data_IF_844943742658
#
_entry.id   IF_844943742658
#
_cell.length_a   1.000
_cell.length_b   1.000
_cell.length_c   1.000
_cell.angle_alpha   90.00
_cell.angle_beta   90.00
_cell.angle_gamma   90.00
#
_symmetry.space_group_name_H-M   'P 1'
#
loop_
_entity.id
_entity.type
_entity.pdbx_description
1 polymer ?
#
# COMPACT_ATOMS: atom_id res chain seq x y z
N UNK A 1 97.18 7.48 4.31
CA UNK A 1 96.10 7.85 4.48
C UNK A 1 94.67 7.03 4.00
N UNK A 2 93.82 6.59 4.70
CA UNK A 2 92.96 5.53 4.82
C UNK A 2 91.97 4.90 3.70
N UNK A 3 91.99 3.77 3.58
CA UNK A 3 91.43 3.03 2.53
C UNK A 3 89.91 2.73 3.42
N UNK A 4 89.28 3.38 2.99
CA UNK A 4 87.28 3.24 3.35
C UNK A 4 87.18 1.32 2.46
N UNK A 5 86.81 0.61 3.43
CA UNK A 5 86.28 -0.48 3.20
C UNK A 5 84.90 -0.72 3.10
N UNK A 6 84.52 -0.63 1.98
CA UNK A 6 83.07 -0.83 1.54
C UNK A 6 82.26 -1.97 2.12
N UNK A 7 81.61 -2.18 3.52
CA UNK A 7 81.17 -3.57 3.51
C UNK A 7 79.87 -3.36 2.94
N UNK A 8 79.53 -4.04 1.27
CA UNK A 8 78.10 -4.39 1.09
C UNK A 8 77.75 -5.06 1.39
N UNK A 9 76.35 -4.53 2.30
CA UNK A 9 75.75 -6.06 3.19
C UNK A 9 74.37 -5.59 2.38
N UNK A 10 74.54 -6.41 1.01
CA UNK A 10 73.40 -6.99 0.17
C UNK A 10 72.63 -7.91 0.42
N UNK A 11 71.55 -7.98 1.35
CA UNK A 11 70.90 -9.28 1.62
C UNK A 11 70.15 -9.28 0.10
N UNK A 12 70.50 -10.58 -0.12
CA UNK A 12 69.83 -11.31 -2.10
C UNK A 12 68.85 -11.49 -1.47
N UNK A 13 67.66 -10.70 -1.73
CA UNK A 13 66.36 -10.81 -1.53
C UNK A 13 65.64 -11.98 -2.98
N UNK A 14 65.89 -13.53 -1.90
CA UNK A 14 65.15 -14.60 -3.01
C UNK A 14 64.23 -13.63 -3.71
N UNK A 15 64.05 -14.17 -4.85
CA UNK A 15 62.97 -13.64 -6.02
C UNK A 15 61.82 -14.93 -5.64
N UNK A 16 60.24 -13.93 -5.57
CA UNK A 16 59.46 -13.98 -5.26
C UNK A 16 58.63 -14.85 -6.32
N UNK A 17 57.92 -16.13 -6.30
CA UNK A 17 57.74 -16.48 -7.50
C UNK A 17 56.60 -15.73 -8.00
N UNK A 18 56.79 -15.10 -8.69
CA UNK A 18 55.21 -14.42 -9.52
C UNK A 18 54.19 -14.99 -9.24
N UNK A 19 53.70 -16.47 -9.86
CA UNK A 19 52.83 -17.42 -9.91
C UNK A 19 52.15 -17.37 -8.62
N UNK A 20 53.04 -17.61 -7.28
CA UNK A 20 52.66 -17.90 -6.60
C UNK A 20 51.97 -16.52 -5.82
N UNK A 21 52.76 -15.52 -6.02
CA UNK A 21 52.24 -14.04 -5.64
C UNK A 21 51.13 -13.96 -6.20
N UNK A 22 50.14 -13.78 -7.23
CA UNK A 22 49.74 -13.55 -7.77
C UNK A 22 48.24 -14.28 -6.90
N UNK A 23 48.65 -15.99 -6.92
CA UNK A 23 47.59 -16.56 -6.59
C UNK A 23 46.80 -16.17 -4.62
N UNK A 24 48.26 -15.56 -4.34
CA UNK A 24 48.25 -15.03 -2.61
C UNK A 24 47.41 -13.72 -2.79
N UNK A 25 47.63 -12.66 -4.01
CA UNK A 25 46.87 -11.46 -3.85
C UNK A 25 45.40 -11.70 -4.48
N UNK A 26 45.25 -12.65 -4.98
CA UNK A 26 43.62 -12.91 -5.57
C UNK A 26 42.86 -13.32 -4.70
N UNK A 27 43.49 -14.72 -3.66
CA UNK A 27 42.84 -15.03 -2.05
C UNK A 27 42.63 -14.24 -1.30
N UNK A 28 43.01 -12.91 -1.45
CA UNK A 28 43.08 -11.72 -0.38
C UNK A 28 41.89 -10.38 -1.38
N UNK A 29 41.72 -11.06 -2.09
CA UNK A 29 40.96 -9.81 -2.70
C UNK A 29 39.23 -10.37 -2.44
N UNK A 30 38.76 -11.70 -2.82
CA UNK A 30 37.60 -12.41 -2.80
C UNK A 30 37.16 -12.28 -1.99
N UNK A 31 37.25 -12.36 -0.19
CA UNK A 31 36.69 -12.11 0.83
C UNK A 31 36.19 -10.61 0.79
N UNK A 32 36.72 -9.58 0.33
CA UNK A 32 36.60 -8.48 0.17
C UNK A 32 34.95 -7.81 -0.78
N UNK A 33 34.58 -8.94 -2.05
CA UNK A 33 33.78 -8.49 -2.44
C UNK A 33 32.32 -9.16 -1.73
N UNK A 34 32.91 -10.26 -0.68
CA UNK A 34 31.19 -10.29 -0.38
C UNK A 34 30.32 -9.75 1.02
N UNK A 35 31.19 -8.78 1.13
CA UNK A 35 30.89 -7.93 1.84
C UNK A 35 29.36 -6.64 1.67
N UNK A 36 29.51 -6.54 0.23
CA UNK A 36 28.69 -5.85 -0.50
C UNK A 36 27.05 -6.13 -0.79
N UNK A 37 26.36 -7.04 0.05
CA UNK A 37 25.52 -7.89 -0.78
C UNK A 37 24.34 -8.01 0.37
N UNK A 38 23.86 -6.81 1.39
CA UNK A 38 22.80 -6.20 1.36
C UNK A 38 22.07 -5.15 1.41
N UNK A 39 22.15 -4.54 0.11
CA UNK A 39 21.48 -3.42 0.37
C UNK A 39 20.17 -3.87 0.91
N UNK A 40 19.22 -4.35 1.76
CA UNK A 40 18.00 -3.90 2.04
C UNK A 40 17.66 -2.46 1.14
N UNK A 41 17.21 -2.91 0.07
CA UNK A 41 16.74 -1.44 -0.81
C UNK A 41 15.50 -0.85 0.18
N UNK A 42 16.00 0.07 0.48
CA UNK A 42 14.68 1.20 1.32
C UNK A 42 13.58 1.48 0.01
N UNK A 43 13.06 0.84 0.21
CA UNK A 43 11.93 1.10 -1.08
C UNK A 43 11.46 2.66 -0.46
N UNK A 44 11.55 3.44 -1.27
CA UNK A 44 10.56 4.62 -0.89
C UNK A 44 9.57 4.24 -0.77
N UNK A 45 9.10 4.51 0.86
CA UNK A 45 7.70 4.28 0.92
C UNK A 45 6.67 5.03 0.11
N UNK A 46 6.43 3.30 -0.36
CA UNK A 46 5.36 3.28 -1.08
C UNK A 46 4.08 4.23 -0.70
N UNK A 47 3.71 4.70 -1.95
CA UNK A 47 2.69 5.66 -1.36
C UNK A 47 1.48 5.29 -0.41
N UNK A 48 1.42 5.17 1.12
CA UNK A 48 1.13 4.32 1.59
C UNK A 48 -0.52 4.71 1.91
N UNK A 49 -1.40 3.57 1.41
CA UNK A 49 -3.12 3.86 1.33
C UNK A 49 -3.87 3.91 2.50
N UNK A 50 -3.07 2.56 3.07
CA UNK A 50 -3.88 1.80 4.18
C UNK A 50 -3.34 2.48 5.46
N UNK A 51 -4.01 3.10 6.62
CA UNK A 51 -3.24 3.08 7.92
C UNK A 51 -4.15 2.91 9.04
N UNK A 52 -4.07 1.27 9.11
CA UNK A 52 -4.45 0.66 10.51
C UNK A 52 -4.05 1.25 11.64
N UNK A 53 -4.35 2.31 12.62
CA UNK A 53 -4.25 2.24 13.66
C UNK A 53 -4.74 1.50 14.60
N UNK A 54 -6.01 1.10 14.93
CA UNK A 54 -6.98 0.12 15.61
C UNK A 54 -6.25 -1.04 15.30
N UNK A 55 -5.99 -1.41 14.58
CA UNK A 55 -5.24 -2.76 14.26
C UNK A 55 -6.02 -3.96 13.73
N UNK A 56 -7.38 -3.25 13.15
CA UNK A 56 -8.35 -4.22 12.69
C UNK A 56 -7.48 -5.68 11.75
N UNK A 57 -6.79 -5.46 10.79
CA UNK A 57 -5.97 -5.94 10.01
C UNK A 57 -4.63 -7.17 10.50
N UNK A 58 -4.44 -7.91 9.59
CA UNK A 58 -3.37 -8.48 9.96
C UNK A 58 -2.59 -8.02 8.90
N UNK A 59 -1.29 -8.52 9.25
CA UNK A 59 0.01 -7.63 8.14
C UNK A 59 -0.20 -8.21 6.90
N UNK A 60 -0.66 -9.40 6.41
CA UNK A 60 -1.67 -10.20 5.13
C UNK A 60 -2.58 -9.44 4.49
N UNK A 61 -3.30 -9.15 5.37
CA UNK A 61 -4.83 -8.34 4.98
C UNK A 61 -4.08 -6.81 4.46
N UNK A 62 -3.64 -6.25 5.25
CA UNK A 62 -2.71 -4.44 5.28
C UNK A 62 -1.88 -4.67 3.92
N UNK A 63 -1.46 -5.62 3.56
CA UNK A 63 -0.50 -5.54 2.42
C UNK A 63 -1.55 -6.12 1.18
N UNK A 64 -2.32 -6.81 1.19
CA UNK A 64 -3.25 -6.67 0.30
C UNK A 64 -4.29 -6.10 0.37
N UNK A 65 -4.80 -4.76 0.63
CA UNK A 65 -5.68 -3.46 0.86
C UNK A 65 -4.78 -2.80 0.39
N UNK A 66 -3.53 -2.89 0.67
CA UNK A 66 -2.63 -1.83 -0.50
C UNK A 66 -2.33 -1.80 -1.63
N UNK A 67 -2.23 -2.89 -2.27
CA UNK A 67 -2.70 -3.52 -3.33
C UNK A 67 -3.79 -3.35 -4.05
N UNK A 68 -4.88 -3.36 -3.33
CA UNK A 68 -6.75 -2.67 -3.80
C UNK A 68 -6.80 -1.60 -4.03
N UNK A 69 -6.49 -0.93 -3.29
CA UNK A 69 -5.96 0.52 -2.68
C UNK A 69 -5.43 1.15 -4.50
N UNK A 70 -4.34 0.62 -4.34
CA UNK A 70 -3.44 1.15 -5.65
C UNK A 70 -3.98 0.66 -6.84
N UNK A 71 -4.21 -0.26 -6.96
CA UNK A 71 -5.10 -0.94 -8.00
C UNK A 71 -6.33 -0.39 -8.95
N UNK A 72 -7.88 -0.13 -7.61
CA UNK A 72 -8.99 0.71 -7.67
C UNK A 72 -8.40 1.68 -7.53
N UNK A 73 -7.31 2.54 -7.16
CA UNK A 73 -7.06 3.69 -6.96
C UNK A 73 -6.82 4.01 -8.72
N UNK A 74 -5.48 3.63 -9.55
CA UNK A 74 -5.47 3.51 -10.67
C UNK A 74 -6.68 3.39 -11.73
N UNK A 75 -7.16 2.92 -11.56
CA UNK A 75 -9.09 2.28 -12.09
C UNK A 75 -9.94 3.64 -11.88
N UNK A 76 -10.03 4.26 -11.12
CA UNK A 76 -10.47 5.28 -10.68
C UNK A 76 -9.92 6.51 -11.15
N UNK A 77 -8.60 6.76 -11.19
CA UNK A 77 -7.65 7.68 -11.28
C UNK A 77 -8.34 8.43 -10.00
N UNK A 78 -8.22 7.92 -9.20
CA UNK A 78 -8.31 8.51 -7.72
C UNK A 78 -7.75 7.92 -6.68
N UNK A 79 -7.05 8.66 -5.52
CA UNK A 79 -6.34 8.16 -4.81
C UNK A 79 -7.31 7.40 -3.43
N UNK A 80 -7.04 6.27 -2.96
CA UNK A 80 -8.32 5.96 -2.38
C UNK A 80 -7.28 5.48 -0.99
N UNK A 81 -7.61 5.94 0.14
CA UNK A 81 -7.00 5.74 0.94
C UNK A 81 -8.35 4.38 2.15
N UNK A 82 -7.71 3.93 3.03
CA UNK A 82 -8.21 3.58 4.10
C UNK A 82 -7.41 3.90 5.70
N UNK A 83 -8.50 4.43 6.44
CA UNK A 83 -8.18 4.47 8.20
C UNK A 83 -9.01 3.99 8.86
N UNK A 84 -8.47 3.31 10.33
CA UNK A 84 -8.82 2.84 11.12
C UNK A 84 -8.01 3.67 12.40
N UNK A 85 -9.53 3.67 13.39
CA UNK A 85 -8.57 4.78 14.31
C UNK A 85 -9.95 4.93 15.43
N UNK A 86 -9.78 5.06 16.91
CA UNK A 86 -10.39 4.98 17.70
C UNK A 86 -11.21 6.63 18.00
N UNK A 87 -10.29 7.66 17.34
CA UNK A 87 -10.52 9.21 17.23
C UNK A 87 -10.57 10.04 18.77
N UNK A 88 -10.56 9.05 19.93
CA UNK A 88 -10.52 9.39 21.23
C UNK A 88 -11.82 10.88 21.22
N UNK A 89 -12.93 10.81 20.54
CA UNK A 89 -13.78 11.76 20.59
C UNK A 89 -14.19 13.10 19.82
N UNK A 90 -12.61 13.09 18.81
CA UNK A 90 -12.12 14.10 17.60
C UNK A 90 -13.59 14.08 16.95
N UNK A 91 -13.99 14.66 16.06
CA UNK A 91 -14.70 14.89 14.83
C UNK A 91 -14.23 14.29 13.64
N UNK A 92 -15.09 12.90 13.01
CA UNK A 92 -14.50 12.46 12.24
C UNK A 92 -14.20 13.19 10.83
N UNK A 93 -15.35 14.02 10.14
CA UNK A 93 -15.03 14.87 9.23
C UNK A 93 -13.21 15.92 9.24
N UNK A 94 -13.39 16.49 10.60
CA UNK A 94 -11.96 17.40 10.67
C UNK A 94 -11.02 16.50 10.54
N UNK A 95 -10.85 15.07 11.21
CA UNK A 95 -9.81 14.28 11.15
C UNK A 95 -9.43 13.93 9.58
N UNK A 96 -10.28 13.45 8.70
CA UNK A 96 -10.34 13.25 7.51
C UNK A 96 -9.43 14.82 6.53
N UNK A 97 -10.46 15.76 7.16
CA UNK A 97 -9.69 17.00 7.00
C UNK A 97 -8.10 17.51 6.67
N UNK A 98 -7.45 17.34 8.05
CA UNK A 98 -6.45 17.07 8.50
C UNK A 98 -5.69 16.51 7.85
N UNK A 99 -6.42 15.23 8.17
CA UNK A 99 -5.36 14.30 7.80
C UNK A 99 -5.18 13.95 5.90
N UNK A 100 -5.96 14.53 5.02
CA UNK A 100 -5.52 14.35 3.72
C UNK A 100 -4.35 16.21 3.45
N UNK A 101 -4.81 16.91 4.81
CA UNK A 101 -3.71 18.21 4.34
C UNK A 101 -2.45 17.57 4.64
N UNK A 102 -2.38 16.83 5.40
CA UNK A 102 -0.65 16.47 6.09
C UNK A 102 -0.03 15.46 5.36
N UNK A 103 -0.46 14.39 4.70
CA UNK A 103 -0.57 13.47 3.68
C UNK A 103 -0.39 14.06 1.99
N UNK A 104 -1.02 15.08 2.39
CA UNK A 104 -1.38 15.52 0.60
C UNK A 104 -2.13 15.13 -0.63
N UNK A 105 -2.53 13.70 0.20
CA UNK A 105 -3.11 12.60 -0.96
C UNK A 105 -3.75 13.33 -2.51
N UNK A 106 -3.84 12.88 -3.36
CA UNK A 106 -4.04 12.93 -4.70
C UNK A 106 -3.37 11.93 -5.44
N UNK A 107 -4.49 11.72 -6.51
CA UNK A 107 -4.24 10.80 -7.88
C UNK A 107 -3.34 11.97 -9.36
N UNK A 108 -1.87 11.41 -9.17
CA UNK A 108 -1.24 11.92 -9.77
C UNK A 108 -0.39 13.36 -9.70
N UNK A 109 -0.68 14.15 -8.67
CA UNK A 109 -0.69 15.39 -8.01
C UNK A 109 -1.08 15.42 -6.54
N UNK A 110 -0.49 15.94 -5.68
CA UNK A 110 -0.70 16.83 -4.14
C UNK A 110 -2.01 17.54 -4.07
N UNK A 111 -2.64 17.12 -3.20
CA UNK A 111 -3.93 17.70 -3.34
C UNK A 111 -5.01 17.63 -4.15
N UNK A 112 -4.83 16.06 -4.86
CA UNK A 112 -5.30 15.44 -5.92
C UNK A 112 -6.87 14.97 -5.93
N UNK A 113 -7.30 13.95 -6.67
CA UNK A 113 -8.76 13.36 -6.55
C UNK A 113 -8.42 12.01 -5.50
N UNK A 114 -9.07 11.87 -4.26
CA UNK A 114 -8.55 11.25 -3.16
C UNK A 114 -10.50 10.53 -3.11
N UNK A 115 -10.26 9.41 -2.17
CA UNK A 115 -11.50 8.90 -1.84
C UNK A 115 -11.32 8.35 -0.40
N UNK A 116 -11.31 8.77 0.62
CA UNK A 116 -11.03 8.43 2.20
C UNK A 116 -11.92 7.43 2.86
N UNK A 117 -12.16 6.51 3.51
CA UNK A 117 -12.52 6.27 4.74
C UNK A 117 -12.00 6.10 5.90
N UNK A 118 -13.10 6.33 6.90
CA UNK A 118 -12.17 6.46 8.28
C UNK A 118 -13.29 5.46 8.99
N UNK A 119 -13.06 4.27 9.13
CA UNK A 119 -13.62 3.45 10.21
C UNK A 119 -13.27 3.73 12.02
N UNK A 120 -14.00 4.56 12.49
CA UNK A 120 -14.00 5.03 13.97
C UNK A 120 -14.54 3.83 14.86
N UNK A 121 -13.56 3.29 15.56
CA UNK A 121 -13.71 2.68 16.57
C UNK A 121 -14.36 3.17 18.02
N UNK A 122 -14.31 4.04 17.96
CA UNK A 122 -14.58 4.70 19.50
C UNK A 122 -15.53 4.32 19.66
N UNK A 123 -15.65 3.43 21.72
CA UNK A 123 -16.80 2.81 21.79
C UNK A 123 -18.04 3.73 21.99
N UNK A 124 -17.79 4.75 22.17
CA UNK A 124 -19.01 5.52 22.14
C UNK A 124 -19.60 6.13 21.52
N UNK A 125 -18.89 6.11 20.05
CA UNK A 125 -20.02 6.67 18.67
C UNK A 125 -18.80 5.62 17.42
N UNK A 126 -19.26 5.01 17.66
CA UNK A 126 -18.41 3.79 16.29
C UNK A 126 -19.06 4.05 15.34
N UNK A 127 -18.77 4.45 14.25
CA UNK A 127 -19.25 5.34 13.35
C UNK A 127 -18.39 4.67 12.07
N UNK A 128 -18.66 5.15 10.25
CA UNK A 128 -18.01 5.00 9.48
C UNK A 128 -18.26 6.00 8.77
N UNK A 129 -17.40 6.68 8.17
CA UNK A 129 -17.66 8.14 7.43
C UNK A 129 -16.41 8.13 5.83
N UNK A 130 -17.27 8.19 5.12
CA UNK A 130 -16.40 8.65 3.83
C UNK A 130 -16.61 10.11 3.50
N UNK A 131 -15.48 10.08 2.87
CA UNK A 131 -15.21 11.65 2.04
C UNK A 131 -13.99 11.60 0.70
N UNK A 132 -14.72 12.05 -0.43
CA UNK A 132 -14.11 12.70 -1.92
C UNK A 132 -13.54 14.06 -1.48
N UNK A 133 -12.39 14.12 -2.05
CA UNK A 133 -12.02 15.41 -2.34
C UNK A 133 -11.43 15.46 -4.21
N UNK A 134 -11.17 16.30 -4.92
CA UNK A 134 -10.65 17.36 -5.67
C UNK A 134 -12.04 16.42 -6.64
N UNK A 135 -12.17 16.27 -7.89
CA UNK A 135 -13.20 15.43 -8.53
C UNK A 135 -13.84 14.50 -7.92
N UNK A 136 -13.55 13.61 -6.98
CA UNK A 136 -14.33 12.95 -5.92
C UNK A 136 -15.26 13.09 -5.05
N UNK A 137 -15.00 14.34 -4.71
CA UNK A 137 -16.51 15.04 -4.08
C UNK A 137 -17.38 14.97 -5.06
N UNK A 138 -17.44 15.14 -6.52
CA UNK A 138 -18.92 15.23 -7.08
C UNK A 138 -19.19 13.62 -7.82
N UNK A 139 -18.13 13.17 -7.39
CA UNK A 139 -18.09 11.93 -8.76
C UNK A 139 -18.44 10.90 -7.07
N UNK A 140 -18.26 10.77 -5.72
CA UNK A 140 -18.43 10.48 -4.92
C UNK A 140 -19.55 11.26 -3.84
N UNK A 141 -20.49 11.69 -4.81
CA UNK A 141 -21.51 12.45 -4.34
C UNK A 141 -22.39 11.81 -2.75
N UNK A 142 -23.03 12.72 -1.96
CA UNK A 142 -23.91 12.05 -0.97
C UNK A 142 -24.56 10.71 -1.34
N UNK A 143 -25.46 10.94 -2.21
CA UNK A 143 -26.15 9.84 -2.82
C UNK A 143 -25.40 8.53 -2.73
N UNK A 144 -24.05 8.45 -3.43
CA UNK A 144 -23.13 7.53 -3.91
C UNK A 144 -22.96 7.10 -2.60
N UNK A 145 -22.35 7.68 -1.93
CA UNK A 145 -21.53 7.53 -0.24
C UNK A 145 -22.77 6.82 0.36
N UNK A 146 -23.89 7.31 0.03
CA UNK A 146 -24.91 6.28 0.90
C UNK A 146 -25.18 4.96 0.38
N UNK A 147 -24.83 4.66 -0.68
CA UNK A 147 -25.03 3.59 -1.02
C UNK A 147 -24.13 2.49 -0.72
N UNK A 148 -22.35 3.30 -1.03
CA UNK A 148 -21.30 2.22 -0.45
C UNK A 148 -21.67 1.91 1.17
N UNK A 149 -22.10 3.36 1.86
CA UNK A 149 -22.36 2.84 3.35
C UNK A 149 -23.82 1.44 3.33
N UNK A 150 -24.45 1.35 2.85
CA UNK A 150 -25.36 0.54 2.75
C UNK A 150 -24.97 -0.84 2.40
N UNK A 151 -24.13 -0.92 1.57
CA UNK A 151 -23.40 -2.15 1.33
C UNK A 151 -22.49 -2.69 2.00
N UNK A 152 -21.47 -1.47 2.92
CA UNK A 152 -20.26 -2.12 3.59
C UNK A 152 -20.54 -2.09 5.62
N UNK A 153 -21.86 -1.48 5.37
CA UNK A 153 -21.88 -1.54 6.92
C UNK A 153 -22.27 -3.22 7.30
N UNK A 154 -23.35 -3.84 6.68
CA UNK A 154 -23.37 -4.60 7.14
C UNK A 154 -22.33 -5.80 7.43
N UNK A 155 -21.36 -5.44 6.07
CA UNK A 155 -20.38 -6.28 6.50
C UNK A 155 -19.34 -5.88 8.38
N UNK A 156 -19.39 -4.47 8.17
CA UNK A 156 -19.00 -3.98 9.65
C UNK A 156 -19.44 -4.22 10.90
N UNK A 157 -20.43 -4.96 10.82
CA UNK A 157 -21.27 -4.89 12.07
C UNK A 157 -21.23 -6.62 11.89
N UNK A 158 -20.93 -7.39 11.46
CA UNK A 158 -20.70 -8.80 11.17
C UNK A 158 -19.03 -8.78 11.56
N UNK A 159 -18.14 -7.81 11.32
CA UNK A 159 -16.93 -7.84 11.60
C UNK A 159 -15.78 -8.39 10.34
N UNK A 160 -16.27 -7.72 9.15
CA UNK A 160 -15.79 -8.25 8.31
C UNK A 160 -15.47 -7.31 7.70
N UNK A 161 -14.41 -6.82 8.35
CA UNK A 161 -13.94 -5.23 8.03
C UNK A 161 -12.65 -5.44 7.04
N UNK A 162 -12.05 -6.34 6.35
CA UNK A 162 -11.49 -6.58 5.22
C UNK A 162 -12.03 -6.88 4.34
N UNK A 163 -13.40 -7.23 3.40
CA UNK A 163 -14.57 -7.32 2.81
C UNK A 163 -15.24 -6.02 2.72
N UNK A 164 -15.34 -4.65 3.90
CA UNK A 164 -15.99 -4.05 3.78
C UNK A 164 -14.71 -2.97 2.87
N UNK A 165 -13.58 -2.64 3.04
CA UNK A 165 -12.89 -2.16 2.53
C UNK A 165 -12.46 -2.30 1.43
N UNK A 166 -12.36 -3.61 1.05
CA UNK A 166 -12.26 -4.10 -0.67
C UNK A 166 -13.82 -3.71 -1.01
N UNK A 167 -14.73 -3.58 -0.52
CA UNK A 167 -15.86 -3.26 -1.40
C UNK A 167 -15.51 -1.54 -1.66
N UNK A 168 -15.72 -1.14 -0.46
CA UNK A 168 -15.55 0.51 -0.62
C UNK A 168 -14.44 0.77 -1.75
N UNK A 169 -13.03 0.14 -1.87
CA UNK A 169 -12.32 0.68 -2.71
C UNK A 169 -12.82 0.59 -4.20
N UNK A 170 -13.37 -0.77 -4.46
CA UNK A 170 -14.24 -1.17 -5.72
C UNK A 170 -15.36 0.01 -6.01
N UNK A 171 -16.20 0.31 -4.89
CA UNK A 171 -17.46 1.13 -5.54
C UNK A 171 -16.99 2.53 -5.67
N UNK A 172 -15.79 3.07 -4.68
CA UNK A 172 -15.39 4.37 -5.05
C UNK A 172 -14.42 4.74 -6.66
N UNK A 173 -13.79 3.30 -6.95
CA UNK A 173 -13.31 3.32 -8.07
C UNK A 173 -14.26 3.63 -9.79
N UNK A 174 -15.42 2.89 -9.24
CA UNK A 174 -16.60 2.16 -10.02
C UNK A 174 -17.42 3.57 -10.12
N UNK A 175 -17.33 4.60 -9.14
CA UNK A 175 -18.49 5.43 -9.31
C UNK A 175 -17.40 6.64 -9.94
N UNK A 176 -16.59 6.97 -9.85
CA UNK A 176 -15.38 7.75 -10.32
C UNK A 176 -15.25 7.63 -11.97
N UNK A 177 -15.72 6.39 -12.49
CA UNK A 177 -16.25 5.98 -14.16
C UNK A 177 -17.56 6.23 -14.46
N UNK A 178 -18.48 6.47 -13.24
CA UNK A 178 -19.61 6.59 -13.93
C UNK A 178 -20.21 7.93 -13.86
N UNK A 179 -20.71 8.46 -15.11
CA UNK A 179 -20.89 10.04 -15.13
C UNK A 179 -22.53 9.43 -15.07
N UNK A 180 -23.13 8.64 -15.29
CA UNK A 180 -24.43 9.04 -15.04
C UNK A 180 -24.76 8.87 -13.37
N UNK A 181 -26.09 9.94 -13.39
CA UNK A 181 -26.10 10.31 -11.91
C UNK A 181 -25.58 11.63 -11.18
N UNK A 182 -24.58 11.72 -12.13
CA UNK A 182 -23.78 13.10 -11.38
C UNK A 182 -24.26 14.39 -12.23
N UNK A 183 -24.85 15.24 -11.50
CA UNK A 183 -25.83 16.42 -12.17
C UNK A 183 -24.47 17.47 -12.15
N UNK A 184 -23.84 17.54 -12.98
CA UNK A 184 -22.90 18.51 -14.17
C UNK A 184 -23.38 20.24 -13.76
N UNK A 185 -24.34 20.17 -13.02
CA UNK A 185 -24.91 21.94 -12.94
C UNK A 185 -23.94 22.27 -11.65
N UNK A 186 -23.40 23.72 -12.36
CA UNK A 186 -22.72 24.45 -10.80
C UNK A 186 -23.42 24.54 -9.83
N UNK A 187 -23.45 24.75 -8.47
CA UNK A 187 -23.69 24.94 -7.40
C UNK A 187 -23.72 27.09 -8.00
N UNK A 188 -25.10 27.43 -7.70
CA UNK A 188 -25.65 28.97 -8.64
C UNK A 188 -26.20 29.76 -7.34
N UNK A 189 -24.92 30.29 -6.02
CA UNK A 189 -25.45 30.70 -5.34
C UNK A 189 -24.07 31.68 -4.50
N UNK A 190 -24.19 32.28 -3.57
CA UNK A 190 -23.83 33.07 -2.32
C UNK A 190 -22.99 31.74 -1.48
N UNK A 191 -22.30 31.95 -1.16
CA UNK A 191 -22.15 31.16 0.31
C UNK A 191 -22.78 31.93 1.54
N UNK A 192 -23.34 31.14 1.86
CA UNK A 192 -24.76 31.74 2.97
C UNK A 192 -26.26 32.09 2.56
N UNK A 193 -26.82 31.81 1.30
CA UNK A 193 -27.91 31.95 0.85
C UNK A 193 -28.90 30.97 1.65
N UNK A 194 -30.35 31.33 1.34
CA UNK A 194 -31.04 29.81 1.39
C UNK A 194 -31.17 28.69 0.49
N UNK A 195 -30.25 29.55 -0.85
CA UNK A 195 -29.98 28.64 -1.88
C UNK A 195 -29.19 28.21 -1.99
N UNK A 196 -28.15 28.02 -1.27
CA UNK A 196 -26.51 28.11 -1.47
C UNK A 196 -26.80 26.30 -0.64
N UNK A 197 -26.69 25.43 -2.31
CA UNK A 197 -26.44 23.62 -1.87
C UNK A 197 -24.69 23.40 -2.43
N UNK A 198 -24.93 23.95 -1.31
CA UNK A 198 -23.27 23.75 -0.87
C UNK A 198 -23.44 22.13 0.32
N UNK A 199 -22.63 21.06 -0.15
CA UNK A 199 -23.09 19.79 -0.19
C UNK A 199 -23.88 19.26 -0.85
N UNK A 200 -24.02 17.90 -1.43
CA UNK A 200 -25.24 17.84 -2.03
C UNK A 200 -25.72 17.18 -1.88
N UNK A 201 -27.20 17.95 -1.13
CA UNK A 201 -28.56 17.41 -1.29
C UNK A 201 -29.82 17.51 -2.99
N UNK A 202 -29.31 16.36 -3.03
CA UNK A 202 -30.90 16.24 -3.99
C UNK A 202 -31.73 14.78 -3.45
N UNK A 203 -33.33 15.53 -3.01
CA UNK A 203 -34.46 15.05 -3.09
C UNK A 203 -34.23 14.41 -4.96
N UNK A 204 -33.95 13.25 -4.93
CA UNK A 204 -34.56 12.56 -6.64
C UNK A 204 -34.49 11.23 -6.35
N UNK A 205 -35.56 10.75 -7.35
CA UNK A 205 -35.63 9.02 -7.54
C UNK A 205 -34.16 8.20 -7.80
N UNK A 206 -33.39 8.15 -6.83
CA UNK A 206 -32.23 6.87 -6.87
C UNK A 206 -32.77 6.11 -8.21
N UNK A 207 -32.12 5.98 -9.14
CA UNK A 207 -32.62 4.41 -9.76
C UNK A 207 -32.00 3.12 -9.50
N UNK A 208 -31.91 2.72 -8.23
CA UNK A 208 -30.99 2.20 -7.06
C UNK A 208 -31.50 1.07 -7.10
N UNK A 209 -32.51 0.49 -7.58
CA UNK A 209 -32.92 -1.27 -8.04
C UNK A 209 -32.79 -1.31 -9.74
N UNK A 210 -32.61 -0.25 -10.37
CA UNK A 210 -32.25 -0.35 -12.24
C UNK A 210 -31.37 -0.84 -12.25
N UNK A 211 -31.60 -2.22 -12.74
CA UNK A 211 -30.08 -2.99 -13.02
C UNK A 211 -29.21 -2.84 -12.33
N UNK A 212 -28.44 -4.07 -11.99
CA UNK A 212 -26.78 -3.59 -11.80
C UNK A 212 -26.30 -3.70 -13.29
N UNK A 213 -25.91 -2.92 -13.72
CA UNK A 213 -25.52 -2.65 -14.80
C UNK A 213 -23.59 -3.66 -15.16
N UNK A 214 -24.07 -4.65 -15.98
CA UNK A 214 -22.74 -5.17 -15.43
C UNK A 214 -20.91 -4.66 -15.13
N UNK A 215 -20.68 -4.63 -14.22
CA UNK A 215 -19.64 -4.53 -13.53
C UNK A 215 -18.70 -4.93 -14.07
N UNK A 216 -17.58 -4.12 -14.85
CA UNK A 216 -15.86 -4.60 -15.19
C UNK A 216 -15.50 -5.29 -14.25
N UNK A 217 -15.45 -5.80 -12.86
CA UNK A 217 -15.02 -6.75 -11.89
C UNK A 217 -15.84 -7.81 -11.85
N UNK A 218 -16.83 -8.11 -12.63
CA UNK A 218 -17.67 -9.53 -12.77
C UNK A 218 -17.18 -9.50 -14.21
N UNK A 219 -16.49 -9.16 -14.39
CA UNK A 219 -16.47 -9.36 -16.17
C UNK A 219 -14.91 -10.44 -16.22
N UNK A 220 -15.01 -11.65 -16.52
CA UNK A 220 -14.14 -12.64 -16.60
C UNK A 220 -12.76 -12.52 -17.13
N UNK A 221 -12.98 -11.51 -17.61
CA UNK A 221 -11.59 -10.84 -18.69
C UNK A 221 -10.24 -10.05 -17.22
N UNK A 222 -11.27 -9.43 -16.42
CA UNK A 222 -10.42 -9.05 -15.30
C UNK A 222 -10.15 -9.70 -13.99
N UNK A 223 -11.56 -10.24 -14.15
CA UNK A 223 -10.72 -11.58 -13.18
C UNK A 223 -9.72 -12.13 -13.55
N UNK A 224 -9.51 -12.82 -15.14
CA UNK A 224 -8.51 -13.32 -15.17
C UNK A 224 -6.72 -12.57 -15.30
N UNK A 225 -7.35 -11.20 -15.38
CA UNK A 225 -6.05 -9.80 -15.48
C UNK A 225 -5.70 -10.38 -13.71
N UNK A 226 -6.53 -10.04 -12.80
CA UNK A 226 -6.25 -10.60 -11.35
C UNK A 226 -5.55 -11.94 -10.64
N UNK A 227 -5.86 -13.04 -11.66
CA UNK A 227 -5.23 -13.88 -11.13
C UNK A 227 -3.96 -14.19 -12.26
N UNK A 228 -3.76 -13.34 -12.83
CA UNK A 228 -2.21 -13.46 -13.73
C UNK A 228 -1.48 -12.37 -12.58
N UNK A 229 -2.03 -11.86 -12.43
CA UNK A 229 -1.16 -10.35 -11.08
C UNK A 229 -1.10 -10.99 -9.71
N UNK A 230 -2.04 -11.75 -9.20
CA UNK A 230 -1.88 -12.35 -8.13
C UNK A 230 -0.97 -13.97 -8.10
N UNK A 231 -0.24 -14.42 -9.05
CA UNK A 231 0.07 -14.66 -9.49
C UNK A 231 1.32 -14.92 -9.78
N UNK A 232 1.28 -13.52 -10.69
CA UNK A 232 2.89 -13.12 -10.53
C UNK A 232 3.55 -12.71 -9.48
N UNK A 233 2.61 -11.91 -8.82
CA UNK A 233 3.14 -11.44 -7.20
C UNK A 233 3.51 -12.65 -6.17
N UNK A 234 2.73 -13.50 -6.14
CA UNK A 234 3.46 -15.12 -5.18
C UNK A 234 4.24 -15.68 -5.88
N UNK A 235 4.47 -16.11 -7.44
CA UNK A 235 5.83 -16.52 -7.79
C UNK A 235 7.28 -15.56 -7.93
N UNK A 236 6.57 -14.23 -7.85
CA UNK A 236 7.74 -13.60 -7.75
C UNK A 236 8.58 -13.55 -6.11
N UNK A 237 7.24 -13.54 -4.98
CA UNK A 237 8.21 -13.66 -3.68
C UNK A 237 8.50 -15.34 -3.74
N UNK A 238 7.86 -16.01 -3.85
CA UNK A 238 8.76 -17.96 -3.61
C UNK A 238 9.88 -17.70 -4.75
N UNK A 239 9.80 -16.93 -5.90
CA UNK A 239 11.26 -16.78 -6.38
C UNK A 239 12.46 -15.92 -5.94
N UNK A 240 12.11 -15.04 -5.19
CA UNK A 240 13.04 -14.57 -4.31
C UNK A 240 13.59 -14.98 -3.17
N UNK A 241 12.35 -15.92 -2.54
CA UNK A 241 12.16 -16.71 -1.41
C UNK A 241 13.19 -18.42 -2.12
N UNK A 242 13.20 -18.21 -2.97
CA UNK A 242 14.25 -19.76 -3.76
C UNK A 242 15.20 -19.81 -3.47
N UNK A 243 15.85 -19.47 -2.72
CA UNK A 243 17.62 -19.15 -3.05
C UNK A 243 17.67 -20.73 -2.12
N UNK A 244 17.69 -21.75 -2.94
CA UNK A 244 17.69 -23.21 -2.43
C UNK A 244 18.49 -23.65 -0.84
N UNK A 245 18.05 -23.54 -0.43
CA UNK A 245 18.83 -24.60 0.78
C UNK A 245 17.62 -25.83 1.13
N UNK A 246 18.31 -27.22 0.66
CA UNK A 246 17.39 -28.26 0.90
C UNK A 246 16.83 -28.13 2.04
N UNK A 247 15.43 -28.69 2.82
CA UNK A 247 15.02 -29.37 4.02
C UNK A 247 15.39 -30.32 4.14
N UNK A 248 16.93 -29.53 5.20
CA UNK A 248 17.62 -30.58 5.98
C UNK A 248 16.39 -30.87 7.22
N UNK A 249 16.31 -32.38 7.21
CA UNK A 249 15.16 -32.91 8.19
C UNK A 249 14.83 -32.25 9.57
N UNK A 250 14.37 -31.44 9.56
CA UNK A 250 14.34 -30.55 10.86
C UNK A 250 13.46 -31.53 11.99
N UNK A 251 13.64 -32.56 12.10
CA UNK A 251 13.37 -33.40 13.10
C UNK A 251 14.17 -33.82 14.12
N UNK A 252 15.37 -33.81 13.83
CA UNK A 252 16.76 -34.14 14.56
C UNK A 252 17.10 -33.47 15.75
N UNK A 253 16.67 -31.97 15.67
CA UNK A 253 17.21 -31.08 16.57
C UNK A 253 16.83 -31.17 17.81
N UNK A 254 15.52 -31.91 17.99
CA UNK A 254 15.21 -31.98 19.34
C UNK A 254 15.20 -33.35 20.61
N UNK A 255 16.41 -34.28 20.00
CA UNK A 255 16.97 -35.15 20.45
C UNK A 255 18.01 -34.78 21.55
N UNK A 256 19.01 -33.70 21.30
CA UNK A 256 20.30 -33.73 21.81
C UNK A 256 20.34 -32.90 23.02
N UNK A 257 18.86 -31.90 23.48
CA UNK A 257 18.99 -31.29 24.91
C UNK A 257 18.38 -32.07 25.52
N UNK A 258 17.91 -33.67 25.90
CA UNK A 258 17.54 -34.12 26.85
C UNK A 258 18.62 -34.55 27.85
N UNK A 259 20.41 -34.37 27.09
CA UNK A 259 21.37 -35.60 27.75
C UNK A 259 22.32 -34.39 28.05
N UNK A 260 22.32 -33.42 29.09
CA UNK A 260 22.84 -32.72 29.62
C UNK A 260 21.72 -31.59 31.09
#
# INVERSE_FOLDING_TARGET
MINFVKYRNEKELKPVNKTITFFLLLFLIVPFFTMFSTIKTLAAAEDQKVYDYYGLFSEEESADLENICAEYGEEGKVDIVVITDDLKGDSPKTYLEDFYDEHKFGYDQEFGDTAMVLVNMYSEDRNVTIQGYGNAEYYLNNDRIEHILDDITPMLKDSAYYDAMEEFAKQAAYYMNEEKGVNTTPATGDVGSDNYYGESGYDGPSDYYGEKEDNIFYNTGFQLLMAVIIGAVTVGIMAANSGGGLPFPTVLIWMSKIQE
#
